data_IF_920202262645
#
_entry.id   IF_920202262645
#
_cell.length_a   1.000
_cell.length_b   1.000
_cell.length_c   1.000
_cell.angle_alpha   90.00
_cell.angle_beta   90.00
_cell.angle_gamma   90.00
#
_symmetry.space_group_name_H-M   'P 1'
#
loop_
_entity.id
_entity.type
_entity.pdbx_description
1 polymer ?
#
# COMPACT_ATOMS: atom_id res chain seq x y z
N UNK A 1 23.03 -11.82 -20.65
CA UNK A 1 22.53 -10.84 -19.97
C UNK A 1 21.99 -11.46 -19.07
N UNK A 2 22.70 -12.06 -17.69
CA UNK A 2 21.61 -13.03 -16.63
C UNK A 2 21.19 -11.94 -15.83
N UNK A 3 20.30 -12.23 -15.24
CA UNK A 3 20.03 -11.33 -14.06
C UNK A 3 20.02 -12.88 -13.10
N UNK A 4 20.17 -12.24 -11.60
CA UNK A 4 19.74 -13.01 -10.61
C UNK A 4 18.85 -12.50 -9.72
N UNK A 5 17.68 -11.95 -10.43
CA UNK A 5 16.23 -11.81 -9.34
C UNK A 5 15.78 -13.30 -9.94
N UNK A 6 15.29 -13.63 -9.05
CA UNK A 6 13.94 -14.72 -9.56
C UNK A 6 12.68 -14.36 -9.29
N UNK A 7 12.18 -13.87 -8.48
CA UNK A 7 11.03 -13.88 -8.56
C UNK A 7 10.66 -12.43 -8.43
N UNK A 8 9.32 -12.00 -9.53
CA UNK A 8 9.31 -10.46 -9.39
C UNK A 8 8.83 -9.94 -8.14
N UNK A 9 8.96 -8.10 -8.16
CA UNK A 9 9.37 -7.87 -6.80
C UNK A 9 7.74 -7.50 -6.34
N UNK A 10 7.73 -7.38 -5.30
CA UNK A 10 6.40 -7.15 -4.07
C UNK A 10 6.78 -5.73 -4.24
N UNK A 11 5.19 -5.17 -4.80
CA UNK A 11 4.84 -3.63 -4.98
C UNK A 11 3.74 -3.19 -4.69
N UNK A 12 4.23 -2.39 -3.36
CA UNK A 12 3.37 -1.91 -2.26
C UNK A 12 1.90 -0.60 -3.33
N UNK A 13 2.63 -0.65 -4.07
CA UNK A 13 1.80 0.88 -4.88
C UNK A 13 0.57 0.32 -5.52
N UNK A 14 0.96 -0.75 -6.15
CA UNK A 14 0.16 -1.92 -6.94
C UNK A 14 -1.10 -2.17 -6.22
N UNK A 15 -0.54 -2.65 -5.02
CA UNK A 15 -1.88 -3.63 -4.42
C UNK A 15 -2.57 -2.28 -3.14
N UNK A 16 -1.48 -0.85 -3.37
CA UNK A 16 -2.29 -0.03 -2.90
C UNK A 16 -3.91 0.73 -3.67
N UNK A 17 -3.24 0.69 -5.25
CA UNK A 17 -4.45 0.86 -5.94
C UNK A 17 -5.79 -0.03 -5.92
N UNK A 18 -5.13 -1.80 -5.71
CA UNK A 18 -6.18 -2.71 -5.91
C UNK A 18 -6.97 -2.22 -4.55
N UNK A 19 -6.50 -1.83 -3.11
CA UNK A 19 -6.86 -2.05 -2.02
C UNK A 19 -7.94 -0.36 -2.12
N UNK A 20 -7.36 0.48 -2.28
CA UNK A 20 -8.57 1.75 -2.14
C UNK A 20 -9.80 1.64 -3.59
N UNK A 21 -9.42 0.85 -4.18
CA UNK A 21 -10.36 0.40 -5.51
C UNK A 21 -11.31 -0.56 -5.40
N UNK A 22 -11.11 -1.32 -4.11
CA UNK A 22 -11.90 -2.55 -3.86
C UNK A 22 -12.45 -2.02 -2.46
N UNK A 23 -14.37 -2.15 -3.04
CA UNK A 23 -15.37 -2.09 -2.12
C UNK A 23 -15.54 -2.46 -0.64
N UNK A 24 -15.08 -1.83 0.33
CA UNK A 24 -14.99 -2.86 1.73
C UNK A 24 -13.63 -2.29 2.58
N UNK A 25 -12.87 -2.13 1.45
CA UNK A 25 -11.23 -1.60 2.46
C UNK A 25 -11.11 -0.82 2.45
N UNK A 26 -11.18 0.60 2.24
CA UNK A 26 -10.82 1.83 2.32
C UNK A 26 -12.29 2.25 2.80
N UNK A 27 -11.81 2.42 4.72
CA UNK A 27 -13.05 3.25 5.50
C UNK A 27 -12.10 3.80 6.60
N UNK A 28 -13.06 4.94 6.78
CA UNK A 28 -12.52 5.69 7.65
C UNK A 28 -13.81 6.41 8.77
N UNK A 29 -13.54 6.75 9.91
CA UNK A 29 -14.45 7.55 11.11
C UNK A 29 -15.23 8.40 10.65
N UNK A 30 -16.52 8.92 10.43
CA UNK A 30 -17.04 9.80 10.01
C UNK A 30 -16.86 11.62 10.98
N UNK A 31 -16.78 10.90 12.18
CA UNK A 31 -16.52 11.76 13.31
C UNK A 31 -15.75 12.49 13.25
N UNK A 32 -14.45 12.38 12.66
CA UNK A 32 -12.87 12.62 12.89
C UNK A 32 -12.23 12.92 11.18
N UNK A 33 -12.35 11.88 10.28
CA UNK A 33 -12.23 12.12 9.38
C UNK A 33 -10.53 10.33 9.49
N UNK A 34 -10.53 10.18 10.22
CA UNK A 34 -8.85 9.16 11.08
C UNK A 34 -9.29 7.58 10.45
N UNK A 35 -8.51 6.70 10.06
CA UNK A 35 -8.14 5.65 9.53
C UNK A 35 -9.21 4.85 10.34
N UNK A 36 -10.01 3.93 9.78
CA UNK A 36 -11.27 3.12 10.52
C UNK A 36 -10.54 1.90 9.70
N UNK A 37 -10.22 0.74 10.67
CA UNK A 37 -10.33 -0.82 10.17
C UNK A 37 -11.64 -1.19 9.60
N UNK A 38 -11.30 -1.92 8.52
CA UNK A 38 -12.63 -2.13 7.56
C UNK A 38 -13.41 -3.54 8.16
N UNK A 39 -13.01 -3.95 9.18
CA UNK A 39 -13.90 -4.80 9.92
C UNK A 39 -14.91 -4.16 10.92
N UNK A 40 -14.85 -3.12 10.89
CA UNK A 40 -15.17 -2.30 12.27
C UNK A 40 -16.59 -1.76 12.07
N UNK A 41 -17.83 -1.61 12.26
CA UNK A 41 -19.11 -1.19 12.33
C UNK A 41 -19.70 0.38 11.84
N UNK A 42 -18.74 0.70 12.95
CA UNK A 42 -19.29 2.33 12.88
C UNK A 42 -18.32 3.51 11.64
N UNK A 43 -18.04 2.63 10.66
CA UNK A 43 -17.03 3.49 9.69
C UNK A 43 -18.29 3.62 7.93
N UNK A 44 -17.12 4.51 7.30
CA UNK A 44 -17.84 5.13 6.27
C UNK A 44 -17.51 4.46 5.37
N UNK A 45 -17.35 4.39 3.77
CA UNK A 45 -16.55 4.45 3.02
C UNK A 45 -15.64 5.65 2.27
N UNK A 46 -14.71 5.53 2.00
CA UNK A 46 -13.09 6.30 1.28
C UNK A 46 -13.99 6.92 0.03
N UNK A 47 -14.35 8.82 0.15
CA UNK A 47 -14.64 9.25 -0.78
C UNK A 47 -13.36 9.15 -1.55
N UNK A 48 -13.37 8.27 -3.15
CA UNK A 48 -11.67 8.48 -3.52
C UNK A 48 -12.76 8.93 -5.08
N UNK A 49 -11.94 10.02 -5.58
CA UNK A 49 -12.15 9.76 -6.86
C UNK A 49 -11.11 9.00 -7.59
N UNK A 50 -11.49 7.99 -8.31
CA UNK A 50 -11.02 7.25 -8.99
C UNK A 50 -11.14 8.02 -10.98
N UNK A 51 -9.98 7.80 -11.36
CA UNK A 51 -9.71 8.01 -12.71
C UNK A 51 -9.99 6.77 -13.59
N UNK A 52 -11.21 6.85 -14.25
CA UNK A 52 -11.62 5.42 -15.11
C UNK A 52 -10.92 4.87 -16.04
N UNK A 53 -10.23 5.90 -16.73
CA UNK A 53 -9.08 5.17 -17.68
C UNK A 53 -7.68 4.55 -17.16
N UNK A 54 -7.62 4.86 -15.77
CA UNK A 54 -6.26 4.18 -15.30
C UNK A 54 -6.28 3.50 -14.00
N UNK A 55 -7.33 3.04 -13.54
CA UNK A 55 -7.65 2.67 -11.98
C UNK A 55 -7.41 3.57 -11.34
N UNK A 56 -6.30 4.46 -11.25
CA UNK A 56 -6.01 5.26 -9.97
C UNK A 56 -6.27 6.64 -9.38
N UNK A 57 -6.45 6.77 -8.09
CA UNK A 57 -6.70 7.49 -7.32
C UNK A 57 -6.08 8.90 -7.76
N UNK A 58 -7.03 10.09 -7.51
CA UNK A 58 -6.49 11.45 -7.38
C UNK A 58 -5.54 11.57 -6.43
N UNK A 59 -4.32 12.72 -6.32
CA UNK A 59 -3.00 12.92 -6.05
C UNK A 59 -3.92 13.15 -4.37
N UNK A 60 -4.75 13.85 -4.36
CA UNK A 60 -5.33 14.18 -2.95
C UNK A 60 -5.95 12.95 -2.32
N UNK A 61 -6.64 12.44 -2.88
CA UNK A 61 -6.82 10.66 -2.05
C UNK A 61 -6.04 10.03 -1.85
N UNK A 62 -5.09 9.68 -2.61
CA UNK A 62 -3.47 8.87 -2.49
C UNK A 62 -2.73 9.70 -0.86
N UNK A 63 -2.85 10.72 -1.31
CA UNK A 63 -2.09 11.40 0.08
C UNK A 63 -3.26 11.31 1.11
N UNK A 64 -3.97 11.17 0.81
CA UNK A 64 -5.28 11.13 2.46
C UNK A 64 -5.25 9.88 2.74
N UNK A 65 -5.45 8.92 2.27
CA UNK A 65 -5.71 7.20 2.41
C UNK A 65 -4.45 6.59 2.59
N UNK A 66 -3.51 6.95 1.82
CA UNK A 66 -2.18 5.79 1.64
C UNK A 66 -1.25 5.63 3.20
N UNK A 67 -1.74 6.25 4.09
CA UNK A 67 -1.34 6.03 5.59
C UNK A 67 -2.79 4.98 6.31
N UNK A 68 -3.59 4.90 5.40
CA UNK A 68 -5.19 4.27 6.41
C UNK A 68 -4.85 2.70 5.57
N UNK A 69 -4.28 2.50 4.01
CA UNK A 69 -3.65 1.32 3.61
C UNK A 69 -2.70 0.59 4.33
N UNK A 70 -2.05 1.54 4.90
CA UNK A 70 -0.44 0.53 5.84
C UNK A 70 -1.02 0.53 7.23
N UNK A 71 -2.14 0.97 8.02
CA UNK A 71 -2.55 0.44 8.65
C UNK A 71 -3.74 -0.72 8.85
N UNK A 72 -4.05 -0.68 8.20
CA UNK A 72 -5.16 -1.97 6.85
C UNK A 72 -4.22 -3.24 7.65
N UNK A 73 -5.13 -3.96 8.42
CA UNK A 73 -4.67 -5.29 8.66
C UNK A 73 -5.13 -6.36 7.31
N UNK A 74 -4.68 -7.43 6.72
CA UNK A 74 -5.38 -8.28 5.65
C UNK A 74 -6.33 -9.06 6.35
N UNK A 75 -7.48 -9.44 5.73
CA UNK A 75 -8.25 -10.18 6.14
C UNK A 75 -9.02 -10.89 4.52
N UNK A 76 -9.88 -11.98 4.66
CA UNK A 76 -10.46 -12.47 3.53
C UNK A 76 -11.19 -11.47 2.64
N UNK A 77 -11.73 -10.09 3.07
CA UNK A 77 -12.32 -9.36 2.46
C UNK A 77 -11.53 -8.28 1.67
N UNK A 78 -10.41 -7.94 2.52
CA UNK A 78 -9.88 -7.31 2.14
C UNK A 78 -7.97 -8.04 1.84
N UNK A 79 -7.63 -8.86 1.48
CA UNK A 79 -6.65 -9.33 1.15
C UNK A 79 -5.59 -8.67 0.77
N UNK A 80 -5.45 -7.62 0.46
CA UNK A 80 -4.60 -6.14 -0.29
C UNK A 80 -4.11 -5.27 1.01
N UNK A 81 -4.66 -5.56 2.09
CA UNK A 81 -4.32 -4.81 3.20
C UNK A 81 -2.64 -4.34 3.68
N UNK A 82 -2.26 -3.49 3.72
CA UNK A 82 -1.00 -2.97 3.71
C UNK A 82 -0.16 -3.22 4.79
N UNK A 83 -0.55 -3.48 5.72
CA UNK A 83 0.09 -3.20 7.29
C UNK A 83 1.21 -4.15 7.50
N UNK A 84 0.46 -5.51 6.45
CA UNK A 84 1.15 -6.64 7.21
C UNK A 84 2.50 -6.36 6.11
N UNK A 85 2.46 -6.66 4.97
CA UNK A 85 3.51 -6.67 4.00
C UNK A 85 4.41 -5.24 4.06
N UNK A 86 3.43 -3.87 3.94
CA UNK A 86 4.40 -3.02 3.12
C UNK A 86 4.19 -1.80 4.38
N UNK A 87 4.08 -1.46 5.73
CA UNK A 87 4.27 -0.56 7.08
C UNK A 87 5.70 -0.48 6.97
N UNK A 88 6.51 -1.65 6.85
CA UNK A 88 7.94 -1.23 6.84
C UNK A 88 8.69 -1.40 5.42
N UNK A 89 7.67 -0.94 4.45
CA UNK A 89 8.26 -0.94 3.34
C UNK A 89 8.17 0.85 2.72
N UNK A 90 7.17 1.40 3.61
CA UNK A 90 6.77 2.95 2.84
C UNK A 90 7.22 3.47 4.30
N UNK A 91 7.98 4.53 3.91
CA UNK A 91 7.95 5.99 4.85
C UNK A 91 7.43 6.52 4.83
N UNK A 92 6.72 7.31 5.58
CA UNK A 92 5.72 8.55 5.36
C UNK A 92 6.33 9.36 6.35
N UNK A 93 5.81 10.41 6.12
CA UNK A 93 5.52 11.76 7.19
C UNK A 93 3.95 12.47 7.03
N UNK A 94 3.30 12.72 7.78
CA UNK A 94 2.03 13.35 8.01
C UNK A 94 2.41 15.37 8.31
N UNK A 95 1.43 15.56 7.10
CA UNK A 95 1.47 17.19 7.28
C UNK A 95 0.47 17.63 8.10
N UNK A 96 0.55 19.02 8.48
CA UNK A 96 -0.51 19.68 9.35
C UNK A 96 -1.80 19.26 9.21
N UNK A 97 -2.27 18.95 7.62
CA UNK A 97 -3.77 18.47 7.55
C UNK A 97 -3.84 16.79 6.98
N UNK A 98 -2.94 16.52 8.36
CA UNK A 98 -3.14 14.73 7.91
C UNK A 98 -2.87 14.04 6.67
N UNK A 99 -2.19 14.95 5.90
CA UNK A 99 -1.67 14.06 4.27
C UNK A 99 -0.79 13.51 4.33
N UNK A 100 -0.39 12.44 3.48
CA UNK A 100 0.79 11.34 3.84
C UNK A 100 1.74 12.19 2.67
N UNK A 101 2.62 12.43 3.00
CA UNK A 101 3.79 12.70 2.07
C UNK A 101 4.74 11.55 2.19
N UNK A 102 5.13 10.22 1.23
CA UNK A 102 5.99 9.48 1.26
C UNK A 102 7.79 10.46 1.36
N UNK A 103 8.73 9.71 1.91
CA UNK A 103 9.40 9.94 1.63
C UNK A 103 10.65 8.92 0.77
N UNK A 104 10.47 7.94 1.41
CA UNK A 104 11.23 6.35 1.19
C UNK A 104 10.39 5.35 1.22
N UNK A 105 11.02 4.81 0.07
CA UNK A 105 10.24 3.62 0.00
C UNK A 105 11.41 2.44 -1.10
N UNK A 106 11.03 1.10 -0.81
CA UNK A 106 11.69 -0.32 -1.27
C UNK A 106 10.35 -1.29 -1.71
N UNK A 107 11.27 -1.77 -2.68
CA UNK A 107 10.60 -2.71 -3.41
C UNK A 107 10.92 -4.28 -2.91
N UNK A 108 10.58 -5.71 -2.41
CA UNK A 108 11.23 -6.42 -2.23
C UNK A 108 11.24 -7.60 -3.56
N UNK A 109 12.14 -8.32 -3.61
CA UNK A 109 12.35 -8.94 -4.55
C UNK A 109 13.19 -10.14 -4.10
N UNK A 110 12.87 -11.47 -5.05
CA UNK A 110 14.45 -12.75 -4.34
C UNK A 110 14.83 -13.09 -5.23
N UNK A 111 16.49 -12.89 -4.93
CA UNK A 111 17.63 -14.04 -5.76
C UNK A 111 16.91 -15.16 -6.24
N UNK A 112 17.96 -15.50 -7.43
CA UNK A 112 17.63 -16.82 -7.36
C UNK A 112 18.71 -17.65 -6.71
N UNK A 113 18.56 -19.14 -6.49
CA UNK A 113 19.73 -19.58 -5.20
C UNK A 113 21.68 -19.51 -6.12
N UNK A 114 21.92 -18.93 -4.96
CA UNK A 114 23.05 -18.10 -5.01
C UNK A 114 23.95 -19.24 -4.09
N UNK A 115 24.82 -19.95 -5.00
CA UNK A 115 25.89 -20.90 -4.39
C UNK A 115 26.92 -20.40 -4.35
N UNK A 116 27.84 -19.96 -5.38
CA UNK A 116 29.38 -19.57 -5.41
C UNK A 116 29.45 -18.09 -4.69
N UNK A 117 30.35 -18.06 -4.26
CA UNK A 117 30.76 -16.18 -4.30
C UNK A 117 31.10 -15.30 -5.08
N UNK A 118 31.77 -16.06 -6.54
CA UNK A 118 31.05 -15.33 -7.97
C UNK A 118 29.91 -14.84 -8.38
N UNK A 119 28.94 -15.46 -8.18
CA UNK A 119 27.20 -15.04 -7.94
C UNK A 119 26.82 -14.20 -7.05
N UNK A 120 27.21 -13.99 -6.19
CA UNK A 120 27.18 -13.05 -4.68
C UNK A 120 27.69 -11.53 -5.15
N UNK A 121 28.70 -11.82 -5.69
CA UNK A 121 29.71 -9.98 -6.15
C UNK A 121 29.53 -9.67 -7.36
N UNK A 122 28.32 -10.54 -8.47
CA UNK A 122 28.43 -10.46 -9.64
C UNK A 122 27.40 -9.41 -9.86
#
# INVERSE_FOLDING_TARGET
NLTYIGRPASSWMDDYFDWIGTDGCCMFFPNNGSFCPHDFQECDYCEVNMNPALSRPDVNSFKKYLSFFLQDNPDSVCAKAGHASYSQAVNYKLDENNNTTVEATYYMAFHTILKTSSIITA
#
